data_IF_934959160722
#
_entry.id   IF_934959160722
#
_cell.length_a   1.000
_cell.length_b   1.000
_cell.length_c   1.000
_cell.angle_alpha   90.00
_cell.angle_beta   90.00
_cell.angle_gamma   90.00
#
_symmetry.space_group_name_H-M   'P 1'
#
loop_
_entity.id
_entity.type
_entity.pdbx_description
1 polymer ?
#
# COMPACT_ATOMS: atom_id res chain seq x y z
N UNK A 1 23.73 64.01 -42.35
CA UNK A 1 23.48 63.18 -41.63
C UNK A 1 22.37 62.65 -41.11
N UNK A 2 22.34 61.48 -42.22
CA UNK A 2 21.53 60.27 -42.33
C UNK A 2 20.81 59.30 -41.58
N UNK A 3 20.22 59.31 -40.55
CA UNK A 3 20.05 58.14 -39.34
C UNK A 3 19.39 57.16 -40.48
N UNK A 4 19.95 55.63 -40.29
CA UNK A 4 18.89 54.54 -40.89
C UNK A 4 18.38 53.85 -39.60
N UNK A 5 17.08 53.85 -39.91
CA UNK A 5 15.92 52.55 -39.16
C UNK A 5 16.34 51.38 -39.66
N UNK A 6 16.56 50.64 -38.72
CA UNK A 6 16.66 49.52 -38.94
C UNK A 6 15.02 48.39 -38.44
N UNK A 7 14.23 48.15 -39.23
CA UNK A 7 13.13 47.30 -39.17
C UNK A 7 13.42 45.98 -39.20
N UNK A 8 13.36 45.19 -37.79
CA UNK A 8 13.37 43.71 -37.57
C UNK A 8 12.30 43.36 -37.51
N UNK A 9 11.99 42.68 -38.54
CA UNK A 9 10.24 42.12 -38.62
C UNK A 9 10.67 40.85 -37.66
N UNK A 10 9.91 40.69 -36.74
CA UNK A 10 9.00 39.15 -36.45
C UNK A 10 8.89 38.43 -36.75
N UNK A 11 9.77 37.16 -37.09
CA UNK A 11 9.19 36.17 -37.46
C UNK A 11 8.91 35.29 -36.37
N UNK A 12 7.11 35.31 -36.70
CA UNK A 12 5.88 34.31 -35.94
C UNK A 12 6.46 32.90 -36.77
N UNK A 13 6.73 32.16 -35.01
CA UNK A 13 6.93 30.78 -35.40
C UNK A 13 6.45 29.94 -35.34
N UNK A 14 5.60 29.21 -35.94
CA UNK A 14 4.23 28.59 -36.18
C UNK A 14 4.56 27.16 -35.36
N UNK A 15 4.56 26.67 -34.11
CA UNK A 15 4.61 25.47 -33.69
C UNK A 15 3.65 24.61 -34.08
N UNK A 16 3.64 23.96 -35.31
CA UNK A 16 2.59 22.79 -35.77
C UNK A 16 3.02 21.68 -34.19
N UNK A 17 1.30 21.43 -33.98
CA UNK A 17 0.87 20.38 -32.86
C UNK A 17 0.76 19.55 -34.05
N UNK A 18 1.85 18.61 -33.79
CA UNK A 18 1.67 17.11 -34.86
C UNK A 18 1.34 16.54 -33.05
N UNK A 19 -0.49 16.17 -33.44
CA UNK A 19 -0.48 15.31 -33.07
C UNK A 19 0.48 13.44 -33.58
N UNK A 20 1.23 13.65 -32.02
CA UNK A 20 1.74 11.97 -32.71
C UNK A 20 0.31 11.01 -32.41
N UNK A 21 0.18 10.54 -33.72
CA UNK A 21 -0.57 8.95 -33.51
C UNK A 21 -0.31 8.57 -32.57
N UNK A 22 -1.02 8.45 -31.45
CA UNK A 22 -0.47 7.59 -29.78
C UNK A 22 -1.31 6.17 -30.70
N UNK A 23 0.15 5.12 -31.27
CA UNK A 23 -0.02 3.88 -31.10
C UNK A 23 -0.81 3.21 -29.94
N UNK A 24 -1.75 3.12 -30.15
CA UNK A 24 -2.54 2.07 -28.76
C UNK A 24 -1.97 0.76 -28.72
N UNK A 25 -0.94 0.91 -28.26
CA UNK A 25 -0.20 -0.02 -26.97
C UNK A 25 -1.42 -0.66 -26.69
N UNK A 26 -2.02 -1.55 -26.71
CA UNK A 26 -2.80 -2.50 -25.85
C UNK A 26 -2.19 -2.59 -24.53
N UNK A 27 -2.81 -1.56 -23.61
CA UNK A 27 -3.18 -1.95 -21.95
C UNK A 27 -2.01 -3.19 -21.77
N UNK A 28 -0.54 -2.89 -20.90
CA UNK A 28 0.02 -4.16 -20.20
C UNK A 28 -1.08 -4.99 -19.65
N UNK A 29 -0.46 -6.26 -20.56
CA UNK A 29 -1.27 -7.26 -19.42
C UNK A 29 -0.93 -6.86 -17.80
N UNK A 30 -1.29 -6.73 -17.50
CA UNK A 30 -1.53 -6.31 -15.99
C UNK A 30 -0.78 -7.29 -15.04
N UNK A 31 -0.44 -6.86 -13.48
CA UNK A 31 0.23 -8.16 -12.30
C UNK A 31 -1.25 -9.22 -12.40
N UNK A 32 -2.56 -9.22 -12.80
CA UNK A 32 -3.86 -9.89 -12.64
C UNK A 32 -3.65 -10.89 -13.53
N UNK A 33 -3.18 -10.69 -14.86
CA UNK A 33 -2.82 -11.61 -15.61
C UNK A 33 -1.79 -12.10 -15.74
N UNK A 34 -0.57 -12.20 -14.86
CA UNK A 34 0.74 -12.96 -14.78
C UNK A 34 0.60 -14.40 -14.49
N UNK A 35 0.65 -15.12 -15.19
CA UNK A 35 0.73 -16.82 -14.84
C UNK A 35 1.64 -17.30 -14.14
N UNK A 36 0.93 -18.21 -12.98
CA UNK A 36 1.66 -18.88 -12.03
C UNK A 36 1.73 -20.54 -12.21
N UNK A 37 2.69 -20.89 -12.73
CA UNK A 37 3.06 -22.61 -13.33
C UNK A 37 2.22 -23.58 -12.03
N UNK A 38 2.85 -23.07 -10.77
CA UNK A 38 1.91 -24.15 -9.50
C UNK A 38 2.22 -22.94 -8.41
N UNK A 39 0.92 -23.34 -7.47
CA UNK A 39 1.15 -22.80 -6.59
C UNK A 39 0.21 -23.88 -5.68
N UNK A 40 0.37 -23.87 -4.28
CA UNK A 40 0.16 -25.14 -3.36
C UNK A 40 -0.44 -24.16 -1.80
N UNK A 41 -1.19 -24.50 -0.69
CA UNK A 41 -1.64 -24.15 0.09
C UNK A 41 -2.07 -25.09 0.94
N UNK A 42 -1.18 -25.09 2.08
CA UNK A 42 -1.90 -26.31 3.18
C UNK A 42 -2.12 -25.82 4.35
N UNK A 43 -3.10 -25.43 4.92
CA UNK A 43 -3.92 -24.80 5.73
C UNK A 43 -3.43 -23.22 6.23
N UNK A 44 -3.45 -23.01 5.25
CA UNK A 44 -2.80 -21.67 5.14
C UNK A 44 -3.74 -20.54 5.41
N UNK A 45 -3.68 -19.18 6.29
CA UNK A 45 -3.91 -18.48 6.38
C UNK A 45 -3.99 -17.17 5.06
N UNK A 46 -4.94 -16.59 5.19
CA UNK A 46 -5.23 -15.38 4.11
C UNK A 46 -3.52 -14.86 3.67
N UNK A 47 -3.24 -14.41 4.81
CA UNK A 47 -2.20 -13.85 4.94
C UNK A 47 -0.61 -14.45 4.24
N UNK A 48 -0.80 -15.89 4.78
CA UNK A 48 0.00 -16.74 4.23
C UNK A 48 -0.29 -17.46 2.80
N UNK A 49 -1.30 -17.39 2.43
CA UNK A 49 -1.53 -17.92 0.94
C UNK A 49 -1.29 -16.51 0.29
N UNK A 50 -1.32 -14.86 0.43
CA UNK A 50 -0.91 -14.18 -0.34
C UNK A 50 0.65 -14.11 -0.28
N UNK A 51 1.46 -14.38 1.07
CA UNK A 51 3.15 -14.25 0.85
C UNK A 51 3.46 -14.95 0.12
N UNK A 52 3.33 -16.26 -0.45
CA UNK A 52 3.48 -16.96 -2.19
C UNK A 52 3.64 -16.04 -3.24
N UNK A 53 2.58 -15.34 -3.37
CA UNK A 53 2.63 -14.46 -4.49
C UNK A 53 4.26 -13.37 -4.50
N UNK A 54 4.39 -13.01 -3.29
CA UNK A 54 5.54 -12.27 -2.97
C UNK A 54 7.16 -13.11 -3.94
N UNK A 55 6.93 -14.38 -3.49
CA UNK A 55 7.66 -15.01 -4.97
C UNK A 55 8.15 -14.99 -5.82
N UNK A 56 6.65 -14.42 -6.35
CA UNK A 56 6.69 -13.80 -7.93
C UNK A 56 6.91 -12.46 -8.20
N UNK A 57 7.71 -11.59 -6.94
CA UNK A 57 7.64 -10.15 -7.60
C UNK A 57 6.16 -9.11 -7.63
N UNK A 58 5.21 -10.27 -6.96
CA UNK A 58 3.81 -9.39 -6.97
C UNK A 58 4.01 -8.74 -5.74
N UNK A 59 3.49 -7.24 -5.82
CA UNK A 59 2.80 -6.37 -4.13
C UNK A 59 1.77 -6.48 -3.88
N UNK A 60 1.64 -6.66 -2.67
CA UNK A 60 0.69 -7.13 -2.16
C UNK A 60 0.56 -6.10 -1.05
N UNK A 61 -0.67 -5.93 -0.74
CA UNK A 61 -1.57 -5.34 0.62
C UNK A 61 -2.27 -5.82 1.59
N UNK A 62 -2.54 -5.41 2.65
CA UNK A 62 -3.36 -6.46 3.03
C UNK A 62 -4.21 -5.77 4.68
N UNK A 63 -5.44 -5.42 4.55
CA UNK A 63 -6.26 -5.38 5.64
C UNK A 63 -7.15 -6.55 6.33
N UNK A 64 -6.48 -6.80 7.62
CA UNK A 64 -6.91 -8.18 7.72
C UNK A 64 -8.48 -8.22 8.61
N UNK A 65 -9.23 -9.14 8.10
CA UNK A 65 -10.58 -8.75 9.00
C UNK A 65 -10.18 -8.94 10.65
N UNK A 66 -10.76 -8.25 10.93
CA UNK A 66 -10.79 -8.06 12.71
C UNK A 66 -11.32 -9.20 13.48
N UNK A 67 -10.48 -9.87 14.33
CA UNK A 67 -10.70 -10.68 15.08
C UNK A 67 -10.55 -10.69 16.34
N UNK A 68 -11.52 -11.51 17.57
CA UNK A 68 -11.48 -11.31 18.53
C UNK A 68 -10.42 -12.34 19.33
N UNK A 69 -9.44 -11.57 20.17
CA UNK A 69 -8.35 -12.33 20.72
C UNK A 69 -8.90 -14.25 20.85
N UNK A 70 -8.02 -14.77 20.25
CA UNK A 70 -8.10 -16.17 20.13
C UNK A 70 -9.17 -17.19 19.04
N UNK A 71 -9.68 -15.95 18.81
CA UNK A 71 -10.52 -16.39 17.12
C UNK A 71 -9.39 -16.94 16.31
N UNK A 72 -9.30 -17.77 15.72
CA UNK A 72 -9.10 -18.40 14.76
C UNK A 72 -9.42 -18.03 13.15
N UNK A 73 -8.14 -17.92 12.40
CA UNK A 73 -7.88 -17.30 10.97
C UNK A 73 -9.03 -18.46 10.23
N UNK A 74 -9.69 -18.59 9.07
CA UNK A 74 -10.29 -19.43 8.00
C UNK A 74 -8.99 -20.02 7.01
N UNK A 75 -8.89 -21.40 7.23
CA UNK A 75 -7.85 -21.88 7.34
C UNK A 75 -7.94 -22.20 5.15
N UNK A 76 -7.00 -22.37 4.35
CA UNK A 76 -7.38 -22.50 3.04
C UNK A 76 -6.10 -23.54 2.75
N UNK A 77 -6.57 -24.67 1.96
CA UNK A 77 -6.28 -25.20 1.30
C UNK A 77 -6.49 -25.19 -0.15
N UNK A 78 -5.61 -25.97 -1.13
CA UNK A 78 -5.71 -26.17 -2.45
C UNK A 78 -4.50 -26.01 -2.96
N UNK A 79 -4.73 -26.17 -4.75
CA UNK A 79 -3.65 -26.47 -5.43
C UNK A 79 -3.74 -26.05 -6.53
N UNK A 80 -3.55 -25.05 -7.41
CA UNK A 80 -3.73 -24.75 -8.58
C UNK A 80 -2.60 -24.17 -9.77
N UNK A 81 -2.42 -24.96 -11.00
CA UNK A 81 -1.41 -25.15 -11.85
C UNK A 81 -1.94 -24.28 -13.25
N UNK A 82 -0.80 -24.08 -13.60
CA UNK A 82 -0.80 -22.87 -14.98
C UNK A 82 -2.35 -21.83 -14.91
N UNK A 83 -2.30 -20.74 -13.88
CA UNK A 83 -3.51 -19.69 -13.45
C UNK A 83 -2.81 -18.89 -13.91
N UNK A 84 -3.82 -17.74 -13.49
CA UNK A 84 -3.08 -16.44 -13.41
C UNK A 84 -3.51 -15.69 -12.03
N UNK A 85 -2.70 -15.06 -11.69
CA UNK A 85 -2.98 -13.98 -10.31
C UNK A 85 -4.72 -14.07 -9.90
N UNK A 86 -5.26 -13.39 -11.02
CA UNK A 86 -6.84 -13.05 -10.95
C UNK A 86 -7.17 -14.38 -10.57
N UNK A 87 -6.76 -15.38 -11.37
CA UNK A 87 -7.90 -16.60 -10.46
C UNK A 87 -7.56 -16.98 -9.37
N UNK A 88 -5.87 -17.10 -9.17
CA UNK A 88 -5.49 -17.57 -7.22
C UNK A 88 -6.13 -16.21 -6.96
N UNK A 89 -6.55 -15.27 -6.60
CA UNK A 89 -7.38 -13.85 -6.02
C UNK A 89 -8.60 -14.24 -5.98
N UNK A 90 -9.27 -14.76 -6.93
CA UNK A 90 -10.79 -15.16 -7.17
C UNK A 90 -10.78 -16.69 -6.12
N UNK A 91 -9.78 -17.60 -6.12
CA UNK A 91 -10.09 -18.25 -5.25
C UNK A 91 -9.56 -18.48 -3.78
N UNK A 92 -9.05 -17.64 -3.64
CA UNK A 92 -9.03 -17.24 -1.87
C UNK A 92 -10.03 -16.39 -1.48
N UNK A 93 -10.55 -15.29 -2.32
CA UNK A 93 -11.42 -14.79 -1.76
C UNK A 93 -12.91 -16.04 -2.05
N UNK A 94 -13.09 -16.67 -2.46
CA UNK A 94 -14.23 -17.86 -2.62
C UNK A 94 -13.93 -18.81 -0.98
N UNK A 95 -12.28 -19.10 -0.72
CA UNK A 95 -12.22 -19.45 0.58
C UNK A 95 -12.72 -18.69 1.43
N UNK A 96 -12.57 -17.52 1.50
CA UNK A 96 -12.83 -16.67 2.76
C UNK A 96 -13.55 -15.33 2.01
N UNK A 97 -15.01 -15.45 1.62
CA UNK A 97 -15.43 -14.26 1.56
C UNK A 97 -15.99 -12.96 2.18
N UNK A 98 -15.36 -12.88 3.03
CA UNK A 98 -15.28 -11.57 3.87
C UNK A 98 -14.43 -10.45 3.66
N UNK A 99 -13.57 -10.91 2.44
CA UNK A 99 -12.72 -10.46 1.62
C UNK A 99 -13.31 -10.16 -0.05
N UNK A 100 -12.23 -8.93 -0.53
CA UNK A 100 -12.51 -8.57 -1.47
C UNK A 100 -10.91 -7.97 -1.72
N UNK A 101 -10.66 -7.66 -3.27
CA UNK A 101 -9.61 -7.06 -3.96
C UNK A 101 -9.75 -5.82 -4.67
N UNK A 102 -8.98 -5.16 -4.57
CA UNK A 102 -8.91 -4.06 -6.24
C UNK A 102 -7.22 -4.38 -6.68
N UNK A 103 -7.17 -3.63 -7.73
CA UNK A 103 -5.31 -3.09 -8.32
C UNK A 103 -5.64 -1.27 -8.50
N UNK A 104 -4.44 -1.25 -7.16
CA UNK A 104 -3.97 0.21 -7.05
C UNK A 104 -3.16 0.45 -8.31
N UNK A 105 -2.32 1.67 -7.70
CA UNK A 105 -1.58 1.94 -8.60
C UNK A 105 -0.04 1.50 -8.77
N UNK A 106 0.27 1.18 -9.78
CA UNK A 106 1.76 0.47 -9.55
C UNK A 106 1.48 -0.52 -9.96
N UNK A 107 0.74 -1.66 -10.11
CA UNK A 107 0.18 -2.60 -10.14
C UNK A 107 -0.02 -3.42 -8.25
N UNK A 108 -0.16 -2.39 -7.20
CA UNK A 108 -0.08 -2.93 -6.34
C UNK A 108 -1.62 -3.58 -5.97
N UNK A 109 -1.49 -4.78 -5.30
CA UNK A 109 -2.79 -5.68 -4.85
C UNK A 109 -3.05 -5.62 -4.04
N UNK A 110 -4.76 -5.03 -3.16
CA UNK A 110 -4.91 -4.40 -2.13
C UNK A 110 -6.07 -5.40 -2.03
N UNK A 111 -5.90 -6.28 -0.53
CA UNK A 111 -7.17 -7.05 0.07
C UNK A 111 -7.51 -6.94 0.65
N UNK A 112 -8.87 -6.48 1.44
CA UNK A 112 -9.29 -6.17 2.40
C UNK A 112 -10.99 -6.24 2.31
N UNK A 113 -11.71 -6.23 3.86
CA UNK A 113 -12.75 -6.69 4.19
C UNK A 113 -13.70 -6.18 3.32
N UNK A 114 -14.21 -6.10 2.30
CA UNK A 114 -15.87 -6.02 1.36
C UNK A 114 -16.01 -4.65 1.80
N UNK A 115 -16.53 -4.18 3.11
CA UNK A 115 -17.07 -3.23 3.79
C UNK A 115 -15.96 -1.77 4.52
N UNK A 116 -15.16 -2.21 4.54
CA UNK A 116 -13.40 -1.36 5.18
C UNK A 116 -13.99 -0.45 4.37
N UNK A 117 -13.51 -0.43 3.33
CA UNK A 117 -12.96 1.04 2.45
C UNK A 117 -14.62 2.12 2.59
N UNK A 118 -15.73 1.38 2.86
CA UNK A 118 -16.85 2.49 3.18
C UNK A 118 -17.39 2.61 4.29
N UNK A 119 -16.66 2.41 4.98
CA UNK A 119 -16.77 2.44 6.71
C UNK A 119 -16.20 3.56 7.48
N UNK A 120 -16.85 5.05 7.77
CA UNK A 120 -16.45 5.99 8.21
C UNK A 120 -15.27 5.67 9.80
N UNK A 121 -15.30 4.42 10.38
CA UNK A 121 -15.28 4.10 11.89
C UNK A 121 -13.74 3.62 11.54
N UNK A 122 -13.00 3.25 10.37
CA UNK A 122 -11.92 2.70 9.77
C UNK A 122 -10.94 3.64 9.83
N UNK A 123 -9.67 2.99 10.86
CA UNK A 123 -8.48 3.74 11.05
C UNK A 123 -8.18 4.42 9.83
N UNK A 124 -8.14 3.23 8.74
CA UNK A 124 -7.26 3.40 7.34
C UNK A 124 -7.89 4.00 6.53
N UNK A 125 -9.41 5.05 6.58
CA UNK A 125 -10.20 5.58 5.98
C UNK A 125 -9.96 7.51 6.92
N UNK A 126 -9.35 7.42 7.93
CA UNK A 126 -9.11 8.88 8.62
C UNK A 126 -8.45 9.68 7.15
N UNK A 127 -8.77 10.61 6.82
CA UNK A 127 -8.50 11.24 6.17
C UNK A 127 -6.63 12.46 6.46
N UNK A 128 -5.80 12.15 6.37
CA UNK A 128 -4.48 13.25 6.75
C UNK A 128 -4.61 14.43 5.22
N UNK A 129 -4.88 15.38 6.05
CA UNK A 129 -4.70 17.00 5.31
C UNK A 129 -3.20 17.20 4.90
N UNK A 130 -2.17 16.62 5.02
CA UNK A 130 -0.62 16.92 5.00
C UNK A 130 0.19 16.18 5.83
N UNK A 131 0.74 15.24 4.91
CA UNK A 131 2.06 14.06 5.64
C UNK A 131 3.20 14.41 4.58
N UNK A 132 3.88 14.47 5.57
CA UNK A 132 5.25 14.28 5.22
C UNK A 132 6.63 13.71 6.36
N UNK A 133 7.20 12.85 5.24
CA UNK A 133 7.74 12.38 5.92
C UNK A 133 9.60 12.91 5.58
N UNK A 134 10.54 12.62 6.20
CA UNK A 134 12.29 13.11 5.23
C UNK A 134 13.14 12.03 6.38
N UNK A 135 13.77 11.46 5.00
CA UNK A 135 14.77 10.22 5.42
C UNK A 135 14.18 9.36 6.54
N UNK A 136 13.13 8.65 5.90
CA UNK A 136 12.67 7.31 6.83
C UNK A 136 13.12 6.24 5.59
N UNK A 137 13.07 5.51 6.20
CA UNK A 137 13.03 3.92 5.81
C UNK A 137 11.68 3.81 5.74
N UNK A 138 11.75 2.57 4.57
CA UNK A 138 10.01 2.14 4.41
C UNK A 138 9.40 1.20 5.64
N UNK A 139 9.86 0.33 6.27
CA UNK A 139 9.83 -0.25 7.51
C UNK A 139 9.00 0.72 8.49
N UNK A 140 10.11 1.57 8.72
CA UNK A 140 9.81 2.51 9.86
C UNK A 140 8.47 3.35 9.30
N UNK A 141 8.23 4.03 8.32
CA UNK A 141 7.37 4.47 7.66
C UNK A 141 5.64 4.08 7.64
N UNK A 142 6.00 2.75 7.71
CA UNK A 142 5.01 1.58 7.71
C UNK A 142 4.24 1.35 9.20
N UNK A 143 5.15 0.74 10.00
CA UNK A 143 5.11 0.62 11.65
C UNK A 143 4.82 1.88 12.23
N UNK A 144 5.35 2.62 11.97
CA UNK A 144 5.06 3.96 12.50
C UNK A 144 4.13 4.78 12.27
N UNK A 145 3.05 4.38 11.22
CA UNK A 145 2.17 5.47 10.84
C UNK A 145 1.41 6.08 11.33
N UNK A 146 0.73 5.36 12.68
CA UNK A 146 -0.03 5.99 13.45
C UNK A 146 1.23 7.18 14.54
N UNK A 147 2.27 7.04 14.56
CA UNK A 147 2.48 7.93 15.16
C UNK A 147 3.23 9.49 14.17
N UNK A 148 3.03 8.91 13.23
CA UNK A 148 3.68 10.06 12.14
C UNK A 148 2.95 10.73 11.09
N UNK A 149 1.10 10.16 11.02
CA UNK A 149 0.42 10.39 10.65
C UNK A 149 -0.57 11.67 11.72
N UNK A 150 -0.32 12.91 11.52
CA UNK A 150 -1.25 13.83 12.61
C UNK A 150 -2.16 13.43 13.16
N UNK A 151 -3.43 13.23 11.60
CA UNK A 151 -4.48 13.34 12.54
C UNK A 151 -5.18 11.91 12.87
N UNK A 152 -4.46 10.73 12.47
CA UNK A 152 -4.74 9.36 12.71
C UNK A 152 -3.91 9.35 14.37
N UNK A 153 -2.86 10.03 14.69
CA UNK A 153 -1.87 9.95 15.61
C UNK A 153 -3.38 10.54 16.74
N UNK A 154 -4.00 12.28 16.72
CA UNK A 154 -4.52 12.79 17.17
C UNK A 154 -5.99 11.86 17.46
N UNK A 155 -6.79 11.14 16.76
CA UNK A 155 -7.34 10.22 16.52
C UNK A 155 -7.51 9.06 18.11
N UNK A 156 -6.60 8.18 17.64
CA UNK A 156 -6.21 7.63 18.62
C UNK A 156 -5.66 8.23 20.43
N UNK A 157 -4.75 9.54 19.91
CA UNK A 157 -5.04 10.04 21.48
C UNK A 157 -6.42 10.19 22.27
N UNK A 158 -7.39 10.60 21.50
CA UNK A 158 -8.30 11.00 22.07
C UNK A 158 -9.22 9.81 22.86
N UNK A 159 -9.34 8.64 21.62
CA UNK A 159 -9.66 7.50 22.39
C UNK A 159 -9.10 6.76 23.67
N UNK A 160 -7.38 7.03 23.57
CA UNK A 160 -6.35 6.30 24.69
C UNK A 160 -7.12 7.14 26.11
N UNK A 161 -7.20 6.93 26.74
CA UNK A 161 -7.46 7.34 28.36
C UNK A 161 -6.13 8.40 28.77
N UNK A 162 -6.39 9.37 28.70
CA UNK A 162 -4.73 10.29 28.95
C UNK A 162 -4.48 9.37 30.63
N UNK A 163 -2.91 8.89 30.14
CA UNK A 163 -1.98 8.11 30.93
C UNK A 163 -1.68 6.41 30.22
N UNK A 164 -2.62 6.14 29.28
CA UNK A 164 -1.89 4.95 28.59
C UNK A 164 -1.19 5.34 26.78
N UNK A 165 0.35 5.67 27.14
CA UNK A 165 0.86 5.85 25.99
C UNK A 165 1.48 4.20 25.27
N UNK A 166 0.86 3.44 24.77
CA UNK A 166 0.85 2.25 24.09
C UNK A 166 2.97 2.16 24.04
N UNK A 167 3.32 1.71 24.89
CA UNK A 167 4.74 1.00 25.10
C UNK A 167 5.51 1.32 23.35
N UNK A 168 6.41 2.04 23.20
CA UNK A 168 7.07 2.11 22.25
C UNK A 168 8.18 0.94 22.54
N UNK A 169 8.02 0.48 21.42
CA UNK A 169 9.33 -0.73 21.46
C UNK A 169 10.59 -0.22 20.32
N UNK A 170 10.93 0.53 20.75
CA UNK A 170 12.46 1.41 20.64
C UNK A 170 12.84 -0.15 20.55
N UNK A 171 13.10 -0.33 19.25
CA UNK A 171 13.72 -1.55 18.46
C UNK A 171 15.18 -0.86 18.29
N UNK A 172 16.44 -1.44 18.70
CA UNK A 172 17.95 -0.74 18.69
C UNK A 172 17.61 -0.65 16.83
N UNK A 173 18.39 0.63 16.87
CA UNK A 173 19.07 1.53 16.12
C UNK A 173 19.61 0.35 14.63
N UNK A 174 19.51 -0.09 13.99
CA UNK A 174 19.46 -1.13 12.83
C UNK A 174 19.07 -0.15 11.93
N UNK A 175 19.26 1.07 11.74
CA UNK A 175 18.57 1.98 10.42
C UNK A 175 19.51 3.00 9.84
N UNK A 176 20.75 2.36 9.95
CA UNK A 176 22.04 3.06 9.10
C UNK A 176 22.07 2.76 7.61
N UNK A 177 21.65 1.18 7.72
CA UNK A 177 22.04 0.29 6.44
C UNK A 177 20.84 0.60 5.45
N UNK A 178 19.40 0.78 5.73
CA UNK A 178 18.22 1.18 4.70
C UNK A 178 18.46 2.13 4.37
N UNK A 179 17.81 1.70 2.83
CA UNK A 179 17.34 3.16 2.16
C UNK A 179 16.52 4.23 2.69
N UNK A 180 16.18 5.07 2.51
CA UNK A 180 15.72 6.11 3.59
C UNK A 180 15.35 7.30 1.84
N UNK A 181 13.69 7.58 2.26
CA UNK A 181 13.05 8.15 1.37
C UNK A 181 12.45 9.31 2.04
N UNK A 182 12.08 10.52 1.45
CA UNK A 182 11.08 11.33 1.48
C UNK A 182 9.75 11.80 1.12
N UNK A 183 9.04 12.04 1.29
CA UNK A 183 7.43 11.77 0.92
C UNK A 183 6.74 13.17 1.17
N UNK A 184 6.29 13.42 0.48
CA UNK A 184 5.33 14.91 0.66
C UNK A 184 3.99 14.32 0.11
N UNK A 185 2.57 14.53 0.50
CA UNK A 185 1.43 14.62 0.61
C UNK A 185 0.23 14.86 0.86
N UNK A 186 -0.73 15.14 0.21
CA UNK A 186 -1.70 16.27 0.72
C UNK A 186 -3.33 15.86 0.42
N UNK A 187 -4.10 15.95 1.50
CA UNK A 187 -5.54 14.88 1.19
C UNK A 187 -5.83 13.80 0.83
N UNK A 188 -5.08 13.21 1.07
CA UNK A 188 -4.79 11.39 1.51
C UNK A 188 -5.53 10.84 2.84
N UNK A 189 -6.28 9.20 2.58
CA UNK A 189 -6.34 8.73 3.42
C UNK A 189 -4.85 7.78 4.25
N UNK A 190 -5.52 7.69 5.18
CA UNK A 190 -4.11 6.70 6.05
C UNK A 190 -3.55 5.62 4.96
N UNK A 191 -4.95 4.61 4.48
CA UNK A 191 -4.68 3.97 2.94
C UNK A 191 -3.79 4.53 2.13
N UNK A 192 -4.37 5.29 1.43
CA UNK A 192 -3.17 5.94 0.16
C UNK A 192 -2.30 6.80 0.14
N UNK A 193 -2.18 7.23 1.45
CA UNK A 193 -0.68 7.05 2.04
C UNK A 193 0.63 5.83 2.54
N UNK A 194 -0.45 4.53 3.14
CA UNK A 194 -0.07 3.09 3.11
C UNK A 194 0.89 3.24 1.60
N UNK A 195 -0.11 3.09 0.77
CA UNK A 195 -0.05 2.35 -0.36
C UNK A 195 0.74 3.85 -1.26
N UNK A 196 1.07 4.50 -0.84
CA UNK A 196 1.88 5.38 -1.63
C UNK A 196 3.21 5.57 -1.48
N UNK A 197 3.88 4.59 0.10
CA UNK A 197 4.49 4.22 0.68
C UNK A 197 5.13 3.07 0.00
N UNK A 198 3.79 2.02 -0.57
CA UNK A 198 4.55 0.95 -0.91
C UNK A 198 5.05 0.98 -2.35
N UNK A 199 4.20 2.21 -3.43
CA UNK A 199 5.04 2.46 -4.54
C UNK A 199 5.92 2.85 -4.16
N UNK A 200 6.52 4.02 -3.34
CA UNK A 200 8.10 4.16 -3.27
C UNK A 200 9.06 3.06 -2.77
N UNK A 201 8.40 2.06 -2.37
CA UNK A 201 8.89 0.55 -2.09
C UNK A 201 9.41 0.16 -3.63
N UNK A 202 8.46 -0.51 -4.83
CA UNK A 202 8.69 -0.64 -5.79
C UNK A 202 10.11 0.45 -6.85
N UNK A 203 9.95 1.38 -6.77
CA UNK A 203 10.63 2.33 -6.83
C UNK A 203 12.57 2.47 -6.42
N UNK A 204 12.42 2.01 -5.15
CA UNK A 204 13.63 2.05 -4.24
C UNK A 204 13.96 0.79 -4.70
N UNK A 205 13.11 -0.08 -4.60
CA UNK A 205 13.95 -1.70 -5.10
C UNK A 205 13.60 -2.40 -6.34
N UNK A 206 13.81 -1.43 -6.90
CA UNK A 206 13.29 -2.14 -8.86
C UNK A 206 15.27 -2.56 -8.91
N UNK A 207 14.88 -3.43 -9.39
CA UNK A 207 16.19 -4.44 -9.69
C UNK A 207 17.11 -4.73 -8.52
N UNK A 208 16.67 -4.73 -6.90
CA UNK A 208 17.26 -5.20 -6.05
C UNK A 208 16.52 -6.69 -5.52
N UNK A 209 17.46 -7.31 -6.38
CA UNK A 209 17.05 -8.80 -5.38
C UNK A 209 16.98 -9.29 -4.09
N UNK A 210 17.74 -8.35 -2.81
CA UNK A 210 17.98 -8.30 -1.66
C UNK A 210 16.87 -7.61 -0.68
N UNK A 211 16.33 -6.87 -1.74
CA UNK A 211 15.23 -5.56 -1.18
C UNK A 211 13.81 -6.04 -1.86
N UNK A 212 13.12 -6.98 -2.15
CA UNK A 212 11.96 -6.84 -3.02
C UNK A 212 11.25 -6.28 -2.40
N UNK A 213 9.70 -5.52 -3.54
CA UNK A 213 8.89 -4.61 -3.06
C UNK A 213 8.25 -5.14 -1.69
N UNK A 214 7.93 -3.95 -0.88
CA UNK A 214 7.39 -4.76 0.27
C UNK A 214 5.55 -3.79 0.28
N UNK A 215 5.06 -4.37 0.62
CA UNK A 215 3.51 -4.16 0.96
C UNK A 215 3.39 -3.80 2.27
N UNK A 216 2.15 -3.59 2.87
CA UNK A 216 1.67 -3.38 4.21
C UNK A 216 0.58 -4.51 4.96
N UNK A 217 0.46 -5.06 6.03
CA UNK A 217 -0.34 -5.14 6.62
C UNK A 217 -0.90 -4.55 7.52
N UNK A 218 -2.69 -4.64 7.72
CA UNK A 218 -3.02 -3.65 8.80
C UNK A 218 -4.16 -4.84 9.49
N UNK A 219 -3.27 -4.83 10.87
CA UNK A 219 -4.83 -5.89 12.06
C UNK A 219 -5.33 -5.03 12.88
N UNK A 220 -6.59 -5.58 12.93
CA UNK A 220 -6.96 -4.88 14.45
C UNK A 220 -7.71 -5.91 15.09
N UNK A 221 -6.86 -6.18 16.15
CA UNK A 221 -7.50 -7.32 17.60
C UNK A 221 -8.30 -6.60 18.30
N UNK A 222 -10.05 -7.11 17.92
CA UNK A 222 -10.99 -7.13 18.81
C UNK A 222 -10.71 -7.19 20.43
N UNK A 223 -10.92 -6.50 21.31
CA UNK A 223 -10.73 -6.18 23.01
C UNK A 223 -11.64 -5.00 23.04
N UNK A 224 -12.55 -5.47 23.58
CA UNK A 224 -13.75 -4.91 24.98
C UNK A 224 -13.31 -3.83 25.73
N UNK A 225 -12.15 -4.09 26.31
CA UNK A 225 -11.24 -3.57 27.70
C UNK A 225 -10.85 -2.45 27.11
N UNK A 226 -10.22 -2.66 25.35
CA UNK A 226 -9.27 -1.29 25.02
C UNK A 226 -10.61 -0.09 24.68
N UNK A 227 -10.46 0.82 25.17
CA UNK A 227 -11.19 2.26 24.38
C UNK A 227 -11.35 2.67 22.80
N UNK A 228 -10.73 1.57 22.50
CA UNK A 228 -10.79 1.99 21.38
C UNK A 228 -11.30 0.40 20.27
N UNK A 229 -11.98 -0.70 21.70
CA UNK A 229 -12.74 -1.70 20.94
C UNK A 229 -11.76 -2.73 20.49
N UNK A 230 -10.12 -2.67 20.69
CA UNK A 230 -8.88 -3.12 20.11
C UNK A 230 -7.52 -2.64 20.20
N UNK A 231 -6.81 -3.16 19.43
CA UNK A 231 -5.44 -3.07 18.94
C UNK A 231 -5.20 -2.91 17.71
N UNK A 232 -5.18 -1.52 16.68
CA UNK A 232 -4.37 -1.54 15.46
C UNK A 232 -2.96 -1.87 15.58
N UNK A 233 -2.63 -2.44 14.95
CA UNK A 233 -1.42 -2.85 13.64
C UNK A 233 -1.24 -2.34 12.83
N UNK A 234 0.13 -1.96 12.56
CA UNK A 234 0.59 -2.02 11.22
C UNK A 234 2.17 -2.41 11.13
N UNK A 235 2.25 -3.49 10.04
CA UNK A 235 3.43 -4.30 9.45
C UNK A 235 3.63 -4.08 8.33
N UNK A 236 5.06 -4.58 7.75
CA UNK A 236 5.36 -4.82 6.57
C UNK A 236 5.24 -6.22 6.44
N UNK A 237 4.66 -5.75 4.68
CA UNK A 237 3.97 -7.33 4.26
C UNK A 237 4.85 -8.25 3.74
#
# INVERSE_FOLDING_TARGET
MSKVYIKIYRVAFLIALTCSLSIGYTVEAGVIDFKIKSIAFEKATMREALAVLRDYGIQVCLERVPLHNGEEETRISGQLSNVRVKDILEYLIHADPRYTYEIAECNIINIYPKNSKNNPEDLLNIKISEFEIRQYDLYNAITHIAQIAPELRAYLQKMLKPGGVPGSNIRGEMDSLRPKFSLKLTNLTVRDILNKIAEQSSLINSGNRDFPPIGWIYEFVIDESSPLGGYPTWRIF
#
